data_IF_010838495130
#
_entry.id   IF_010838495130
#
_cell.length_a   1.000
_cell.length_b   1.000
_cell.length_c   1.000
_cell.angle_alpha   90.00
_cell.angle_beta   90.00
_cell.angle_gamma   90.00
#
_symmetry.space_group_name_H-M   'P 1'
#
loop_
_entity.id
_entity.type
_entity.pdbx_description
1 polymer ?
#
# COMPACT_ATOMS: atom_id res chain seq x y z
N UNK A 1 -9.58 36.95 -3.23
CA UNK A 1 -8.42 37.57 -4.59
C UNK A 1 -7.17 37.21 -4.09
N UNK A 2 -6.52 36.63 -5.36
CA UNK A 2 -5.02 36.16 -4.60
C UNK A 2 -4.78 34.68 -3.76
N UNK A 3 -3.52 34.03 -3.99
CA UNK A 3 -2.72 33.71 -5.29
C UNK A 3 -2.32 32.65 -5.34
N UNK A 4 -2.37 31.57 -6.54
CA UNK A 4 -1.97 30.39 -5.93
C UNK A 4 -0.52 30.29 -6.95
N UNK A 5 0.52 29.61 -6.30
CA UNK A 5 2.20 29.10 -6.49
C UNK A 5 2.26 27.77 -6.65
N UNK A 6 2.92 27.21 -6.89
CA UNK A 6 3.75 26.77 -8.14
C UNK A 6 4.31 25.52 -8.84
N UNK A 7 3.37 25.03 -9.64
CA UNK A 7 4.07 24.17 -10.87
C UNK A 7 5.47 23.56 -10.75
N UNK A 8 5.46 22.22 -10.29
CA UNK A 8 6.48 21.37 -11.04
C UNK A 8 6.97 20.90 -12.69
N UNK A 9 7.44 21.50 -13.43
CA UNK A 9 7.74 20.87 -14.53
C UNK A 9 9.12 19.87 -14.83
N UNK A 10 8.75 18.49 -15.49
CA UNK A 10 10.06 17.71 -15.75
C UNK A 10 10.61 18.61 -17.32
N UNK A 11 11.36 18.45 -17.40
CA UNK A 11 12.25 18.98 -18.42
C UNK A 11 12.27 17.99 -19.91
N UNK A 12 11.62 17.63 -20.83
CA UNK A 12 11.64 16.95 -22.18
C UNK A 12 13.24 17.22 -23.05
N UNK A 13 14.31 16.63 -23.22
CA UNK A 13 15.23 16.71 -24.11
C UNK A 13 14.88 16.38 -25.41
N UNK A 14 15.59 17.59 -26.08
CA UNK A 14 14.29 17.42 -27.74
C UNK A 14 15.72 16.86 -28.79
N UNK A 15 15.29 16.34 -29.74
CA UNK A 15 16.23 15.47 -30.72
C UNK A 15 16.78 16.31 -31.26
N UNK A 16 18.30 15.92 -31.73
CA UNK A 16 19.29 16.65 -32.41
C UNK A 16 20.02 15.72 -33.10
N UNK A 17 19.71 15.89 -34.31
CA UNK A 17 20.50 14.77 -35.47
C UNK A 17 21.46 15.59 -36.45
N UNK A 18 22.75 14.90 -36.05
CA UNK A 18 23.73 15.14 -36.63
C UNK A 18 24.48 14.20 -37.23
N UNK A 19 24.62 13.97 -38.70
CA UNK A 19 25.45 12.82 -39.50
C UNK A 19 27.08 13.00 -39.23
N UNK A 20 27.52 11.99 -39.18
CA UNK A 20 29.27 11.75 -39.30
C UNK A 20 29.74 10.14 -39.50
N UNK A 21 30.05 10.08 -40.25
CA UNK A 21 30.80 8.99 -40.98
C UNK A 21 31.55 8.65 -40.61
N UNK A 22 32.16 7.13 -40.33
CA UNK A 22 33.73 6.70 -40.67
C UNK A 22 33.69 4.67 -39.97
N UNK A 23 34.65 4.03 -40.39
CA UNK A 23 34.64 2.90 -40.13
C UNK A 23 34.94 2.26 -39.32
N UNK A 24 34.56 0.74 -38.67
CA UNK A 24 35.01 0.32 -37.69
C UNK A 24 36.19 -0.85 -38.62
N UNK A 25 37.81 -0.74 -38.72
CA UNK A 25 38.60 -1.44 -39.02
C UNK A 25 38.76 -2.94 -37.81
N UNK A 26 39.27 -4.54 -38.16
CA UNK A 26 39.99 -5.10 -37.57
C UNK A 26 39.49 -5.68 -36.11
N UNK A 27 39.28 -6.91 -36.00
CA UNK A 27 39.35 -7.84 -35.71
C UNK A 27 39.43 -8.21 -34.11
N UNK A 28 38.65 -9.37 -33.47
CA UNK A 28 39.20 -10.24 -32.75
C UNK A 28 38.53 -11.12 -32.47
N UNK A 29 39.28 -12.60 -32.29
CA UNK A 29 39.87 -14.16 -32.35
C UNK A 29 38.19 -14.73 -32.22
N UNK A 30 37.52 -15.84 -32.95
CA UNK A 30 37.49 -16.90 -32.94
C UNK A 30 38.56 -18.23 -32.61
N UNK A 31 38.30 -19.10 -31.61
CA UNK A 31 38.97 -20.11 -31.89
C UNK A 31 37.81 -21.11 -30.96
N UNK A 32 37.86 -22.48 -31.89
CA UNK A 32 36.64 -23.16 -31.55
C UNK A 32 37.05 -23.93 -30.48
N UNK A 33 36.01 -24.59 -30.07
CA UNK A 33 36.55 -26.38 -29.76
C UNK A 33 36.22 -27.07 -28.48
N UNK A 34 35.00 -27.83 -29.13
CA UNK A 34 34.67 -29.14 -28.53
C UNK A 34 33.58 -29.05 -27.45
N UNK A 35 32.96 -30.27 -26.49
CA UNK A 35 32.20 -31.55 -27.51
C UNK A 35 31.52 -32.75 -26.77
N UNK A 36 30.35 -33.44 -27.41
CA UNK A 36 29.73 -34.18 -26.51
C UNK A 36 27.94 -33.69 -26.26
N UNK A 37 27.08 -34.54 -26.24
CA UNK A 37 27.20 -35.85 -26.88
C UNK A 37 26.36 -36.71 -25.68
N UNK A 38 25.57 -37.32 -25.73
CA UNK A 38 24.42 -37.86 -26.40
C UNK A 38 23.17 -38.31 -25.62
N UNK A 39 21.76 -38.46 -26.46
CA UNK A 39 20.87 -39.55 -26.26
C UNK A 39 19.24 -39.24 -26.37
N UNK A 40 18.57 -39.44 -27.08
CA UNK A 40 17.06 -39.41 -26.94
C UNK A 40 16.25 -40.73 -26.49
N UNK A 41 15.12 -40.49 -25.93
CA UNK A 41 13.84 -41.00 -26.01
C UNK A 41 13.55 -42.25 -24.93
N UNK A 42 12.49 -42.88 -24.46
CA UNK A 42 10.98 -42.04 -24.03
C UNK A 42 10.05 -42.65 -23.05
N UNK A 43 9.14 -42.07 -22.11
CA UNK A 43 8.01 -42.63 -21.94
C UNK A 43 8.45 -43.91 -20.46
N UNK A 44 6.85 -44.21 -19.89
CA UNK A 44 5.90 -44.13 -20.32
C UNK A 44 4.61 -43.41 -19.29
N UNK A 45 2.95 -42.87 -20.64
CA UNK A 45 2.10 -42.56 -19.15
C UNK A 45 0.88 -44.14 -19.51
N UNK A 46 0.90 -44.34 -18.45
CA UNK A 46 -0.35 -45.09 -17.96
C UNK A 46 -2.00 -45.04 -17.84
N UNK A 47 -3.05 -45.05 -18.38
CA UNK A 47 -4.37 -44.59 -18.14
C UNK A 47 -5.10 -46.45 -18.60
N UNK A 48 -5.65 -46.68 -17.16
CA UNK A 48 -6.93 -47.06 -17.05
C UNK A 48 -7.64 -47.24 -16.07
N UNK A 49 -8.92 -47.06 -16.01
CA UNK A 49 -9.83 -47.65 -14.46
C UNK A 49 -10.28 -48.99 -15.28
N UNK A 50 -11.71 -49.10 -14.92
CA UNK A 50 -12.07 -49.56 -13.13
C UNK A 50 -12.50 -51.04 -12.83
N UNK A 51 -12.07 -51.82 -11.92
CA UNK A 51 -13.28 -52.66 -11.83
C UNK A 51 -13.72 -53.17 -10.38
N UNK A 52 -14.90 -53.75 -10.55
CA UNK A 52 -15.99 -54.15 -9.11
C UNK A 52 -15.21 -55.00 -8.41
N UNK A 53 -16.16 -55.58 -6.87
CA UNK A 53 -17.13 -56.46 -6.96
C UNK A 53 -17.56 -56.39 -5.28
N UNK A 54 -18.60 -57.63 -5.34
CA UNK A 54 -19.19 -58.03 -3.77
C UNK A 54 -20.42 -56.59 -2.89
N UNK A 55 -21.46 -56.87 -2.90
CA UNK A 55 -22.62 -57.59 -2.79
C UNK A 55 -23.11 -58.17 -1.87
N UNK A 56 -24.58 -58.44 -1.74
CA UNK A 56 -25.38 -59.24 -1.05
C UNK A 56 -26.56 -57.62 -0.70
N UNK A 57 -27.64 -57.69 -0.67
CA UNK A 57 -29.04 -58.75 -0.60
C UNK A 57 -29.49 -58.87 0.95
N UNK A 58 -31.00 -57.91 0.87
CA UNK A 58 -32.11 -58.99 0.78
C UNK A 58 -33.15 -57.97 0.94
N UNK A 59 -34.06 -58.55 -0.04
CA UNK A 59 -35.59 -58.09 -0.25
C UNK A 59 -37.22 -57.20 0.66
N UNK A 60 -37.24 -56.66 -0.13
CA UNK A 60 -38.87 -56.15 -0.31
C UNK A 60 -39.79 -56.88 0.36
N UNK A 61 -40.89 -56.30 0.88
CA UNK A 61 -42.34 -56.51 0.80
C UNK A 61 -43.22 -54.90 1.33
N UNK A 62 -44.10 -54.95 0.39
CA UNK A 62 -45.29 -53.94 -0.14
C UNK A 62 -46.30 -53.25 1.40
N UNK A 63 -46.95 -52.17 1.22
CA UNK A 63 -48.51 -52.39 1.15
C UNK A 63 -48.46 -51.07 0.91
N UNK A 64 -49.92 -50.88 0.00
CA UNK A 64 -50.67 -49.61 0.24
C UNK A 64 -51.21 -48.67 1.06
N UNK A 65 -51.63 -47.27 0.91
CA UNK A 65 -52.01 -46.34 0.26
C UNK A 65 -52.69 -45.11 0.73
N UNK A 66 -53.25 -44.47 -0.47
CA UNK A 66 -54.22 -43.19 -0.43
C UNK A 66 -53.90 -41.84 0.04
N UNK A 67 -54.84 -40.95 -0.49
CA UNK A 67 -54.62 -39.29 -0.81
C UNK A 67 -55.89 -38.67 0.15
N UNK A 68 -56.24 -37.51 0.03
CA UNK A 68 -56.85 -36.59 -0.33
C UNK A 68 -56.55 -35.34 -1.12
N UNK A 69 -57.36 -34.55 -1.58
CA UNK A 69 -57.72 -33.58 -2.33
C UNK A 69 -58.10 -32.85 -2.04
N UNK A 70 -57.28 -31.41 -2.04
CA UNK A 70 -57.88 -29.74 -2.63
C UNK A 70 -58.96 -29.21 -2.47
N UNK A 71 -59.10 -27.91 -2.39
CA UNK A 71 -59.57 -27.34 -3.46
C UNK A 71 -59.29 -25.61 -4.16
N UNK A 72 -58.83 -25.36 -5.08
CA UNK A 72 -58.68 -24.17 -5.46
C UNK A 72 -59.96 -23.21 -6.02
N UNK A 73 -59.40 -21.55 -5.45
CA UNK A 73 -59.81 -20.46 -5.49
C UNK A 73 -59.35 -19.34 -4.98
N UNK A 74 -59.23 -18.03 -6.02
CA UNK A 74 -59.70 -17.41 -7.30
C UNK A 74 -58.46 -17.08 -8.36
N UNK A 75 -58.77 -15.98 -9.32
CA UNK A 75 -57.89 -14.98 -9.78
C UNK A 75 -58.56 -13.55 -9.80
N UNK A 76 -57.28 -12.16 -8.90
CA UNK A 76 -57.90 -11.53 -9.60
C UNK A 76 -56.36 -10.22 -9.65
N UNK A 77 -55.86 -9.73 -10.74
CA UNK A 77 -55.05 -8.67 -10.52
C UNK A 77 -54.50 -7.80 -9.67
N UNK A 78 -53.50 -6.95 -10.44
CA UNK A 78 -53.39 -5.57 -9.53
C UNK A 78 -52.82 -5.51 -8.21
N UNK A 79 -51.55 -5.16 -8.31
CA UNK A 79 -50.99 -4.64 -7.89
C UNK A 79 -49.24 -4.80 -8.14
N UNK A 80 -49.09 -3.53 -9.42
CA UNK A 80 -48.16 -3.20 -9.84
C UNK A 80 -47.93 -1.68 -9.02
N UNK A 81 -46.19 -1.31 -9.02
CA UNK A 81 -45.69 -0.28 -8.85
C UNK A 81 -46.16 -0.33 -6.93
N UNK A 82 -45.22 -0.36 -6.09
CA UNK A 82 -43.84 0.03 -5.95
C UNK A 82 -43.14 -0.71 -4.65
N UNK A 83 -42.07 -0.39 -5.08
CA UNK A 83 -40.60 -0.50 -4.41
C UNK A 83 -39.33 -1.00 -5.24
N UNK A 84 -38.55 0.24 -4.97
CA UNK A 84 -37.20 0.11 -5.78
C UNK A 84 -36.73 -0.69 -6.95
N UNK A 85 -36.49 0.36 -8.24
CA UNK A 85 -35.60 -0.53 -9.26
C UNK A 85 -34.42 -0.51 -8.48
N UNK A 86 -33.81 -1.75 -8.22
CA UNK A 86 -32.23 -2.02 -7.86
C UNK A 86 -31.60 -2.24 -8.93
N UNK A 87 -30.85 -1.15 -9.06
CA UNK A 87 -30.20 -1.04 -10.21
C UNK A 87 -28.68 -2.10 -9.84
N UNK A 88 -29.12 -3.38 -11.03
CA UNK A 88 -28.77 -4.56 -11.34
C UNK A 88 -27.16 -3.79 -11.72
N UNK A 89 -26.14 -5.10 -10.77
CA UNK A 89 -24.42 -4.19 -10.42
C UNK A 89 -24.38 -4.88 -12.24
N UNK A 90 -23.46 -4.14 -13.00
CA UNK A 90 -23.45 -4.11 -14.21
C UNK A 90 -22.21 -4.05 -14.60
N UNK A 91 -21.64 -4.98 -15.37
CA UNK A 91 -19.58 -4.82 -16.08
C UNK A 91 -20.19 -3.48 -17.14
N UNK A 92 -21.07 -3.21 -18.05
CA UNK A 92 -21.18 -2.51 -19.26
C UNK A 92 -21.31 -1.18 -18.06
N UNK A 93 -21.45 -0.98 -16.91
CA UNK A 93 -21.31 0.57 -16.62
C UNK A 93 -19.81 0.86 -16.11
N UNK A 94 -19.22 -0.53 -15.32
CA UNK A 94 -17.67 -0.22 -15.00
C UNK A 94 -16.89 -0.17 -16.16
N UNK A 95 -17.27 -0.52 -17.30
CA UNK A 95 -16.49 -0.05 -18.78
C UNK A 95 -16.51 0.91 -19.86
N UNK A 96 -17.95 1.84 -19.39
CA UNK A 96 -18.45 3.18 -19.66
C UNK A 96 -17.86 4.13 -18.25
N UNK A 97 -17.76 3.82 -17.48
CA UNK A 97 -17.22 4.60 -16.47
C UNK A 97 -15.46 4.56 -16.49
N UNK A 98 -15.00 3.33 -16.93
CA UNK A 98 -13.39 3.61 -17.25
C UNK A 98 -12.91 4.50 -18.88
N UNK A 99 -13.93 4.33 -20.22
CA UNK A 99 -13.70 4.44 -20.81
C UNK A 99 -14.09 6.42 -20.76
N UNK A 100 -14.26 6.60 -19.83
CA UNK A 100 -14.22 8.39 -19.04
C UNK A 100 -12.89 8.83 -18.98
N UNK A 101 -12.54 7.83 -18.11
CA UNK A 101 -11.26 8.28 -17.44
C UNK A 101 -9.83 7.79 -18.43
N UNK A 102 -10.40 6.94 -18.87
CA UNK A 102 -8.75 6.03 -19.97
C UNK A 102 -8.53 7.57 -20.65
N UNK A 103 -7.12 7.49 -21.16
CA UNK A 103 -6.42 7.92 -21.85
C UNK A 103 -6.45 7.59 -23.90
N UNK A 104 -6.06 8.86 -24.15
CA UNK A 104 -6.66 9.26 -25.71
C UNK A 104 -5.83 7.93 -26.64
N UNK A 105 -4.54 7.66 -26.07
CA UNK A 105 -3.48 6.75 -26.60
C UNK A 105 -3.30 5.04 -26.02
N UNK A 106 -3.26 5.03 -24.62
CA UNK A 106 -3.07 3.97 -23.81
C UNK A 106 -4.32 3.32 -23.35
N UNK A 107 -4.78 2.09 -23.18
CA UNK A 107 -5.71 1.42 -22.74
C UNK A 107 -5.96 1.47 -21.18
N UNK A 108 -5.26 2.95 -20.74
CA UNK A 108 -5.30 2.96 -19.66
C UNK A 108 -6.01 4.34 -18.72
N UNK A 109 -6.31 4.58 -17.94
CA UNK A 109 -6.56 5.67 -16.79
C UNK A 109 -4.84 5.91 -16.18
N UNK A 110 -4.50 7.00 -17.25
CA UNK A 110 -3.39 8.11 -16.45
C UNK A 110 -3.39 8.82 -15.75
N UNK A 111 -2.41 9.75 -15.20
CA UNK A 111 -2.23 10.68 -14.48
C UNK A 111 -3.68 12.10 -14.54
N UNK A 112 -3.91 12.42 -15.74
CA UNK A 112 -4.62 13.65 -16.34
C UNK A 112 -6.09 12.38 -15.91
N UNK A 113 -6.45 11.38 -16.24
CA UNK A 113 -7.59 10.41 -16.23
C UNK A 113 -7.35 10.22 -14.72
N UNK A 114 -6.70 9.83 -13.81
CA UNK A 114 -6.52 9.79 -12.50
C UNK A 114 -6.58 11.12 -11.72
N UNK A 115 -6.50 12.16 -11.81
CA UNK A 115 -6.94 13.73 -11.48
C UNK A 115 -8.16 13.89 -11.63
N UNK A 116 -8.83 13.74 -12.49
CA UNK A 116 -10.63 14.04 -12.91
C UNK A 116 -11.37 13.08 -11.86
N UNK A 117 -10.97 11.35 -11.89
CA UNK A 117 -11.33 10.55 -11.34
C UNK A 117 -11.26 10.95 -9.93
N UNK A 118 -10.10 11.09 -9.10
CA UNK A 118 -9.96 11.36 -7.78
C UNK A 118 -10.95 12.77 -7.14
N UNK A 119 -10.72 13.93 -8.58
CA UNK A 119 -11.90 14.98 -7.92
C UNK A 119 -13.07 14.71 -8.03
N UNK A 120 -13.74 13.72 -9.14
CA UNK A 120 -15.30 13.63 -8.98
C UNK A 120 -15.76 12.43 -8.28
N UNK A 121 -15.05 11.72 -7.55
CA UNK A 121 -15.10 11.17 -5.76
C UNK A 121 -14.48 11.44 -4.88
N UNK A 122 -14.55 13.70 -5.02
CA UNK A 122 -14.50 14.33 -3.74
C UNK A 122 -13.04 13.54 -2.92
N UNK A 123 -12.42 12.92 -3.55
CA UNK A 123 -11.06 12.92 -2.60
C UNK A 123 -9.44 13.35 -2.94
N UNK A 124 -8.67 13.19 -1.97
CA UNK A 124 -7.21 14.00 -2.75
C UNK A 124 -6.17 12.90 -3.05
N UNK A 125 -5.93 12.90 -4.31
CA UNK A 125 -4.82 11.94 -4.69
C UNK A 125 -3.84 11.18 -3.94
N UNK A 126 -3.36 12.37 -3.44
CA UNK A 126 -2.49 11.71 -1.95
C UNK A 126 -3.35 11.02 -0.84
N UNK A 127 -4.18 11.18 -0.66
CA UNK A 127 -4.99 10.97 0.70
C UNK A 127 -5.17 8.99 0.63
N UNK A 128 -5.30 8.70 1.88
CA UNK A 128 -5.33 7.03 2.64
C UNK A 128 -6.44 6.32 1.74
N UNK A 129 -7.77 6.79 1.03
CA UNK A 129 -8.84 5.92 0.79
C UNK A 129 -8.29 5.94 -1.10
N UNK A 130 -7.08 6.52 -1.39
CA UNK A 130 -6.68 6.62 -2.97
C UNK A 130 -5.90 5.41 -3.24
N UNK A 131 -5.05 4.81 -1.94
CA UNK A 131 -3.96 3.79 -2.05
C UNK A 131 -4.97 2.78 -1.45
N UNK A 132 -6.22 2.99 -0.14
CA UNK A 132 -7.12 1.69 -0.42
C UNK A 132 -7.92 1.28 -1.58
N UNK A 133 -7.88 2.08 -2.22
CA UNK A 133 -8.54 1.98 -3.91
C UNK A 133 -7.68 1.41 -4.83
N UNK A 134 -6.70 1.57 -4.93
CA UNK A 134 -5.19 0.93 -5.68
C UNK A 134 -5.10 -0.52 -5.30
N UNK A 135 -4.93 -0.70 -3.74
CA UNK A 135 -4.87 -2.00 -2.83
C UNK A 135 -6.10 -2.76 -3.38
N UNK A 136 -7.28 -2.35 -3.47
CA UNK A 136 -8.36 -3.42 -4.11
C UNK A 136 -8.14 -3.65 -5.36
N UNK A 137 -7.54 -2.53 -5.91
CA UNK A 137 -7.58 -2.48 -7.54
C UNK A 137 -6.27 -3.43 -8.06
N UNK A 138 -5.84 -3.52 -7.28
CA UNK A 138 -4.32 -4.44 -7.46
C UNK A 138 -3.37 -3.72 -8.11
N UNK A 139 -3.24 -2.44 -8.37
CA UNK A 139 -2.45 -1.55 -9.24
C UNK A 139 -0.89 -1.50 -8.79
N UNK A 140 -0.69 -2.29 -10.45
CA UNK A 140 1.04 -2.11 -10.54
C UNK A 140 1.76 -1.29 -10.67
N UNK A 141 1.23 0.12 -10.63
CA UNK A 141 2.29 1.44 -10.80
C UNK A 141 1.05 2.56 -9.95
N UNK A 142 2.00 3.75 -9.79
CA UNK A 142 1.37 4.57 -8.95
C UNK A 142 0.91 5.44 -10.55
N UNK A 143 -0.30 6.28 -10.09
CA UNK A 143 -0.77 6.90 -11.19
C UNK A 143 -1.77 6.64 -12.20
N UNK A 144 -1.75 5.20 -12.12
CA UNK A 144 -2.13 4.22 -13.40
C UNK A 144 -3.02 3.54 -13.32
N UNK A 145 -4.23 3.32 -13.69
CA UNK A 145 -4.82 2.25 -13.84
C UNK A 145 -5.35 1.42 -15.11
N UNK A 146 -4.73 0.13 -15.71
CA UNK A 146 -5.43 -0.88 -16.69
C UNK A 146 -6.41 -1.54 -16.66
N UNK A 147 -7.27 -1.22 -18.07
CA UNK A 147 -8.59 -1.60 -17.92
C UNK A 147 -8.67 -2.62 -17.20
N UNK A 148 -7.95 -4.01 -16.62
CA UNK A 148 -8.23 -5.24 -16.28
C UNK A 148 -7.94 -4.63 -14.91
N UNK A 149 -7.42 -4.08 -14.14
CA UNK A 149 -6.85 -3.43 -12.90
C UNK A 149 -8.30 -3.00 -12.30
N UNK A 150 -8.74 -1.87 -12.85
CA UNK A 150 -10.35 -1.17 -12.85
C UNK A 150 -11.31 -1.89 -12.97
N UNK A 151 -11.67 -2.56 -13.89
CA UNK A 151 -12.88 -3.96 -14.06
C UNK A 151 -12.74 -4.60 -13.36
N UNK A 152 -12.12 -5.40 -12.83
CA UNK A 152 -11.36 -6.68 -11.72
C UNK A 152 -11.97 -5.98 -10.27
N UNK A 153 -10.90 -4.54 -10.32
CA UNK A 153 -11.38 -3.86 -8.85
C UNK A 153 -12.34 -3.35 -8.38
N UNK A 154 -13.27 -2.71 -9.60
CA UNK A 154 -14.81 -2.23 -9.48
C UNK A 154 -15.57 -3.48 -9.11
N UNK A 155 -15.20 -4.55 -9.54
CA UNK A 155 -15.96 -6.07 -9.50
C UNK A 155 -15.51 -6.69 -7.52
N UNK A 156 -14.58 -6.28 -7.76
CA UNK A 156 -13.91 -7.30 -6.45
C UNK A 156 -14.76 -6.01 -4.99
N UNK A 157 -14.88 -4.68 -5.32
CA UNK A 157 -15.61 -3.56 -4.66
C UNK A 157 -16.43 -3.87 -4.39
N UNK A 158 -17.58 -4.45 -5.71
CA UNK A 158 -19.01 -4.68 -6.05
C UNK A 158 -19.89 -3.15 -6.18
N UNK A 159 -19.00 -2.61 -6.58
CA UNK A 159 -19.54 -0.68 -7.16
C UNK A 159 -18.92 -1.00 -8.87
N UNK A 160 -20.30 -0.15 -9.59
CA UNK A 160 -20.44 0.37 -10.85
C UNK A 160 -20.22 1.36 -11.22
N UNK A 161 -20.32 2.71 -10.23
CA UNK A 161 -20.38 3.86 -10.23
C UNK A 161 -19.75 4.62 -9.39
N UNK A 162 -19.40 6.15 -9.39
CA UNK A 162 -19.00 6.86 -8.44
C UNK A 162 -19.45 6.53 -7.10
N UNK A 163 -20.99 6.86 -7.04
CA UNK A 163 -21.27 6.87 -5.60
C UNK A 163 -21.28 5.01 -5.13
N UNK A 164 -21.20 4.53 -5.47
CA UNK A 164 -20.84 3.22 -5.90
C UNK A 164 -19.67 2.62 -5.22
N UNK A 165 -18.64 3.21 -6.12
CA UNK A 165 -17.01 3.36 -4.82
C UNK A 165 -16.63 4.47 -3.54
N UNK A 166 -17.83 5.17 -3.59
CA UNK A 166 -17.73 6.20 -2.45
C UNK A 166 -18.27 5.57 -1.29
N UNK A 167 -19.70 5.18 -1.48
CA UNK A 167 -20.18 4.14 -0.84
C UNK A 167 -19.26 2.68 0.09
N UNK A 168 -18.14 2.31 -0.82
CA UNK A 168 -17.45 1.22 0.21
C UNK A 168 -16.28 2.24 0.51
N UNK A 169 -15.95 3.20 0.39
CA UNK A 169 -14.73 3.46 1.30
C UNK A 169 -14.84 3.46 2.89
N UNK A 170 -16.13 3.30 4.00
CA UNK A 170 -15.79 3.34 5.11
C UNK A 170 -15.80 1.57 5.35
N UNK A 171 -16.40 0.57 4.65
CA UNK A 171 -15.77 -0.66 4.91
C UNK A 171 -14.45 -1.09 4.24
N UNK A 172 -13.70 -0.52 3.15
CA UNK A 172 -12.07 -0.45 2.99
C UNK A 172 -11.23 -0.39 4.23
N UNK A 173 -11.81 0.96 4.50
CA UNK A 173 -10.97 1.87 5.83
C UNK A 173 -11.18 0.91 6.94
N UNK A 174 -12.30 -0.21 7.28
CA UNK A 174 -12.27 -0.99 8.57
C UNK A 174 -12.14 -2.52 8.03
N UNK A 175 -11.92 -2.84 6.90
CA UNK A 175 -11.20 -3.84 6.74
C UNK A 175 -9.34 -3.62 6.66
N UNK A 176 -9.10 -2.54 6.55
CA UNK A 176 -7.57 -1.96 6.14
C UNK A 176 -6.97 -1.97 7.95
N UNK A 177 -7.55 -2.00 9.16
CA UNK A 177 -7.36 -2.36 10.71
C UNK A 177 -7.35 -3.80 10.72
N UNK A 178 -8.11 -4.88 10.26
CA UNK A 178 -8.02 -5.96 10.45
C UNK A 178 -5.91 -6.46 10.59
N UNK A 179 -5.35 -6.99 11.66
CA UNK A 179 -4.06 -7.25 11.26
C UNK A 179 -3.68 -7.72 9.80
N UNK A 180 -4.52 -8.89 9.35
CA UNK A 180 -3.85 -9.54 8.28
C UNK A 180 -4.00 -8.75 7.14
N UNK A 181 -5.07 -8.33 6.99
CA UNK A 181 -5.16 -6.84 6.18
C UNK A 181 -4.36 -5.70 5.78
N UNK A 182 -3.75 -5.16 6.88
CA UNK A 182 -3.01 -4.39 7.14
C UNK A 182 -1.43 -4.82 6.95
N UNK A 183 -0.74 -6.08 6.87
CA UNK A 183 -0.09 -6.86 6.60
C UNK A 183 0.13 -6.60 5.12
N UNK A 184 -1.08 -6.96 4.34
CA UNK A 184 -1.19 -7.04 2.94
C UNK A 184 -0.86 -5.77 2.31
N UNK A 185 -1.95 -5.12 2.68
CA UNK A 185 -1.92 -3.38 2.32
C UNK A 185 -0.29 -3.00 2.57
N UNK A 186 0.68 -2.87 3.87
CA UNK A 186 1.43 -2.77 3.81
C UNK A 186 2.75 -3.26 3.14
N UNK A 187 2.46 -4.62 2.14
CA UNK A 187 3.88 -5.28 1.24
C UNK A 187 3.27 -4.78 -0.33
N UNK A 188 1.84 -4.38 -0.33
CA UNK A 188 0.98 -3.54 -1.05
C UNK A 188 1.77 -2.35 -1.71
N UNK A 189 1.96 -1.51 -0.64
CA UNK A 189 2.38 0.01 -0.91
C UNK A 189 3.63 0.29 -1.25
N UNK A 190 4.85 -0.62 -0.82
CA UNK A 190 6.13 -1.06 -0.90
C UNK A 190 5.98 -1.52 -2.96
N UNK A 191 5.09 -2.41 -2.89
CA UNK A 191 4.87 -2.55 -4.63
C UNK A 191 4.72 -1.57 -5.22
N UNK A 192 3.33 -0.69 -5.03
CA UNK A 192 2.47 0.03 -6.00
C UNK A 192 3.61 1.15 -5.61
N UNK A 193 4.14 1.86 -4.76
CA UNK A 193 5.37 2.29 -4.38
C UNK A 193 6.74 2.60 -5.85
N UNK A 194 6.82 1.51 -5.97
CA UNK A 194 8.53 1.41 -6.91
C UNK A 194 7.82 1.48 -8.45
N UNK A 195 8.49 2.02 -9.04
CA UNK A 195 9.41 2.23 -10.25
C UNK A 195 10.03 0.55 -10.95
N UNK A 196 8.65 -0.02 -10.79
CA UNK A 196 8.82 -1.61 -11.92
C UNK A 196 9.10 -1.44 -13.37
N UNK A 197 9.02 -0.26 -13.55
CA UNK A 197 9.56 -0.01 -15.35
C UNK A 197 10.98 0.34 -15.60
N UNK A 198 11.61 1.35 -14.90
CA UNK A 198 12.52 1.42 -14.52
C UNK A 198 13.83 0.28 -14.35
N UNK A 199 13.09 -1.10 -13.62
CA UNK A 199 13.73 -2.40 -12.96
C UNK A 199 14.22 -1.74 -11.92
N UNK A 200 13.62 -0.83 -10.96
CA UNK A 200 14.41 -0.31 -9.57
C UNK A 200 13.92 -1.29 -8.50
N UNK A 201 14.77 -1.44 -7.69
CA UNK A 201 14.61 -2.78 -6.57
C UNK A 201 14.39 -1.72 -4.85
N UNK A 202 14.17 -0.59 -4.91
CA UNK A 202 14.32 -0.16 -3.82
C UNK A 202 13.44 0.94 -4.23
N UNK A 203 12.42 1.38 -2.88
CA UNK A 203 12.07 3.01 -3.07
C UNK A 203 12.82 4.33 -2.96
N UNK A 204 12.57 4.90 -3.99
CA UNK A 204 12.99 6.68 -4.12
C UNK A 204 12.83 6.90 -1.95
N UNK A 205 14.03 7.39 -1.62
CA UNK A 205 13.48 7.26 -0.22
C UNK A 205 12.37 9.14 0.37
N UNK A 206 12.10 9.43 -0.49
CA UNK A 206 11.34 10.70 -0.17
C UNK A 206 10.22 10.05 -0.44
N UNK A 207 9.81 9.22 -1.64
CA UNK A 207 8.80 8.38 -1.94
C UNK A 207 8.20 6.88 -0.71
N UNK A 208 9.51 6.89 -0.29
CA UNK A 208 9.44 5.84 1.15
C UNK A 208 9.13 6.58 2.49
N UNK A 209 9.08 7.97 2.33
CA UNK A 209 8.59 8.90 3.62
C UNK A 209 7.54 8.96 3.01
N UNK A 210 6.79 9.33 2.06
CA UNK A 210 5.92 10.08 1.96
C UNK A 210 4.47 8.67 2.15
N UNK A 211 4.87 7.49 1.70
CA UNK A 211 3.99 6.21 1.71
C UNK A 211 3.94 5.77 3.03
N UNK A 212 4.85 6.15 3.82
CA UNK A 212 4.73 5.50 5.28
C UNK A 212 3.71 6.15 5.89
N UNK A 213 4.03 7.57 5.65
CA UNK A 213 2.94 8.32 6.04
C UNK A 213 1.23 8.54 6.28
N UNK A 214 1.36 7.72 4.71
CA UNK A 214 0.02 7.11 4.63
C UNK A 214 -0.19 5.98 4.70
N UNK A 215 0.39 4.87 4.67
CA UNK A 215 -0.03 3.70 5.14
C UNK A 215 0.14 3.46 6.92
N UNK A 216 0.36 3.94 7.26
CA UNK A 216 0.34 4.51 9.31
C UNK A 216 -0.54 5.08 9.61
N UNK A 217 -1.54 5.44 8.55
CA UNK A 217 -2.78 7.22 8.90
C UNK A 217 -3.92 6.84 9.69
N UNK A 218 -4.10 5.11 9.81
CA UNK A 218 -5.38 4.95 10.95
C UNK A 218 -4.29 4.40 12.34
N UNK A 219 -3.78 3.84 12.04
CA UNK A 219 -2.82 3.30 13.56
C UNK A 219 -1.29 3.53 13.02
N UNK A 220 -0.96 4.70 14.07
CA UNK A 220 0.41 5.74 14.01
C UNK A 220 1.16 5.64 14.83
N UNK A 221 2.31 4.48 14.86
CA UNK A 221 3.22 3.54 15.84
C UNK A 221 4.13 5.18 16.27
N UNK A 222 4.61 4.84 17.69
CA UNK A 222 5.14 6.00 18.19
C UNK A 222 6.06 6.43 18.04
N UNK A 223 7.67 5.08 17.06
CA UNK A 223 8.86 5.74 16.58
C UNK A 223 8.58 6.03 15.17
N UNK A 224 7.05 6.53 14.44
CA UNK A 224 7.03 6.61 13.16
C UNK A 224 7.49 8.65 12.74
N UNK A 225 7.11 9.34 13.57
CA UNK A 225 7.79 10.09 13.29
C UNK A 225 9.35 10.67 13.45
N UNK A 226 10.46 10.30 14.06
CA UNK A 226 11.40 10.18 14.73
C UNK A 226 12.04 9.34 13.41
N UNK A 227 11.50 8.23 12.54
CA UNK A 227 12.16 7.47 11.67
C UNK A 227 12.19 8.19 10.57
N UNK A 228 10.67 9.19 10.00
CA UNK A 228 10.27 10.07 9.16
C UNK A 228 11.27 11.01 8.91
N UNK A 229 11.72 11.98 10.57
CA UNK A 229 12.65 12.79 10.72
C UNK A 229 14.19 12.45 10.21
N UNK A 230 14.72 11.16 10.84
CA UNK A 230 15.72 10.44 10.55
C UNK A 230 16.15 10.38 8.56
N UNK A 231 14.83 9.87 8.27
CA UNK A 231 15.34 9.44 6.90
C UNK A 231 15.61 11.03 5.70
N UNK A 232 14.87 12.30 6.83
CA UNK A 232 14.24 13.45 6.15
C UNK A 232 15.81 14.09 5.93
N UNK A 233 16.82 14.28 7.55
CA UNK A 233 17.79 14.89 7.62
C UNK A 233 19.00 13.86 6.83
N UNK A 234 18.70 12.35 6.93
CA UNK A 234 19.44 11.63 5.94
C UNK A 234 20.91 11.54 6.34
N UNK A 235 21.19 11.24 7.56
CA UNK A 235 22.84 11.19 7.94
C UNK A 235 23.27 10.28 7.79
N UNK A 236 22.79 8.76 6.98
CA UNK A 236 23.88 7.84 6.38
C UNK A 236 23.66 8.05 4.92
N UNK A 237 23.41 9.17 4.36
CA UNK A 237 23.21 9.31 2.84
C UNK A 237 22.01 8.50 1.92
N UNK A 238 21.42 7.45 2.76
CA UNK A 238 20.55 6.83 1.66
C UNK A 238 19.79 7.08 0.90
N UNK A 239 19.69 6.68 -0.75
CA UNK A 239 18.93 6.93 -1.64
C UNK A 239 17.58 6.46 -1.52
N UNK A 240 17.55 5.12 -0.65
CA UNK A 240 16.25 4.56 -1.21
C UNK A 240 15.98 3.04 -0.12
N UNK A 241 15.16 2.90 -0.09
CA UNK A 241 14.67 2.10 0.56
C UNK A 241 14.25 0.49 0.06
N UNK A 242 15.14 -0.34 0.99
CA UNK A 242 15.23 -2.09 0.02
C UNK A 242 14.09 -2.43 0.52
N UNK A 243 13.16 -3.16 0.01
CA UNK A 243 11.90 -4.06 0.20
C UNK A 243 12.13 -4.74 1.63
N UNK A 244 13.01 -5.74 2.07
CA UNK A 244 13.83 -5.81 3.41
C UNK A 244 13.27 -5.10 4.35
N UNK A 245 14.17 -3.80 4.45
CA UNK A 245 14.34 -2.85 5.42
C UNK A 245 12.40 -1.81 5.32
N UNK A 246 11.67 -2.17 4.24
CA UNK A 246 10.49 -1.88 4.50
C UNK A 246 9.85 -2.81 4.95
N UNK A 247 10.25 -4.16 5.06
CA UNK A 247 9.06 -5.58 5.44
C UNK A 247 9.31 -5.36 7.03
N UNK A 248 10.73 -5.17 7.11
CA UNK A 248 11.17 -5.35 8.85
C UNK A 248 10.91 -4.33 9.70
N UNK A 249 10.45 -2.65 8.94
CA UNK A 249 9.68 -1.82 9.53
C UNK A 249 8.66 -2.31 10.59
N UNK A 250 7.88 -2.42 9.87
CA UNK A 250 6.35 -2.61 10.19
C UNK A 250 6.33 -3.98 11.49
N UNK A 251 7.57 -5.58 11.44
CA UNK A 251 7.84 -5.65 13.00
C UNK A 251 9.29 -4.64 13.98
N UNK A 252 9.35 -4.16 13.38
CA UNK A 252 10.31 -2.99 14.25
C UNK A 252 9.56 -1.91 15.02
N UNK A 253 8.36 -1.34 14.33
CA UNK A 253 7.11 -0.70 15.09
C UNK A 253 6.06 -1.09 16.47
N UNK A 254 6.08 -2.72 16.10
CA UNK A 254 5.49 -3.52 17.01
C UNK A 254 6.76 -4.34 18.07
N UNK A 255 7.67 -4.84 17.93
CA UNK A 255 8.63 -4.67 18.71
C UNK A 255 9.16 -3.43 19.66
N UNK A 256 9.51 -2.95 18.98
CA UNK A 256 10.46 -1.73 19.34
C UNK A 256 9.72 -0.79 20.29
N UNK A 257 9.93 -0.51 21.49
CA UNK A 257 9.23 0.44 22.38
C UNK A 257 9.17 2.23 22.30
N UNK A 258 8.41 3.41 22.84
CA UNK A 258 8.57 4.43 22.18
C UNK A 258 10.23 4.92 22.32
N UNK A 259 10.60 4.44 23.67
CA UNK A 259 12.02 4.64 24.31
C UNK A 259 13.00 4.36 23.79
N UNK A 260 13.14 2.92 22.55
CA UNK A 260 13.81 2.30 22.16
C UNK A 260 14.76 1.50 23.60
N UNK A 261 14.25 1.28 24.53
CA UNK A 261 14.58 0.73 25.70
C UNK A 261 15.22 -0.98 25.49
N UNK A 262 14.27 -1.62 24.19
CA UNK A 262 14.43 -2.98 24.40
C UNK A 262 14.89 -3.07 22.62
N UNK A 263 15.40 -2.10 22.26
CA UNK A 263 16.25 -2.63 20.95
C UNK A 263 17.52 -3.16 21.36
N UNK A 264 18.27 -3.81 20.41
CA UNK A 264 19.29 -4.44 20.87
C UNK A 264 20.39 -4.79 19.06
N UNK A 265 21.52 -4.26 19.22
CA UNK A 265 22.31 -4.69 18.39
C UNK A 265 22.94 -6.05 17.75
N UNK A 266 22.91 -6.83 18.74
CA UNK A 266 22.93 -7.97 18.23
C UNK A 266 21.61 -8.74 17.58
N UNK A 267 20.62 -8.18 17.38
CA UNK A 267 19.59 -8.76 16.35
C UNK A 267 19.95 -8.33 15.25
N UNK A 268 19.33 -9.50 13.99
CA UNK A 268 19.24 -9.64 12.91
C UNK A 268 18.26 -8.07 11.96
N UNK A 269 18.58 -7.08 13.07
CA UNK A 269 17.84 -5.98 12.21
C UNK A 269 18.58 -5.76 11.08
N UNK A 270 17.77 -5.00 10.17
CA UNK A 270 18.80 -3.89 9.03
C UNK A 270 19.18 -3.06 9.26
N UNK A 271 20.72 -3.11 8.84
CA UNK A 271 21.29 -1.43 9.66
C UNK A 271 21.34 -0.36 9.85
N UNK A 272 20.08 0.29 9.15
CA UNK A 272 19.78 0.91 8.37
C UNK A 272 19.15 1.96 10.29
N UNK A 273 18.71 0.85 10.98
CA UNK A 273 17.94 0.72 12.16
C UNK A 273 18.82 1.01 13.14
N UNK A 274 19.98 0.46 12.55
CA UNK A 274 21.06 0.57 14.05
C UNK A 274 21.23 2.32 13.99
N UNK A 275 21.69 2.61 12.74
CA UNK A 275 22.31 3.63 12.20
C UNK A 275 21.01 5.16 13.01
N UNK A 276 19.26 4.75 12.89
CA UNK A 276 18.59 5.43 13.05
C UNK A 276 18.34 5.52 14.80
N UNK A 277 18.75 4.57 15.70
CA UNK A 277 18.82 4.19 17.01
C UNK A 277 19.93 4.92 17.65
N UNK A 278 20.80 4.92 17.21
CA UNK A 278 21.85 5.72 17.16
C UNK A 278 21.49 7.58 16.82
N UNK A 279 21.35 8.03 16.19
CA UNK A 279 21.04 9.35 15.77
C UNK A 279 19.99 9.48 16.87
N UNK A 280 18.60 8.98 17.26
CA UNK A 280 17.68 8.94 17.88
C UNK A 280 18.18 9.61 19.15
N UNK A 281 18.76 8.64 19.66
CA UNK A 281 19.94 8.81 21.23
C UNK A 281 20.11 9.88 21.16
N UNK A 282 21.15 10.42 20.60
CA UNK A 282 22.03 11.62 19.90
C UNK A 282 21.27 12.69 20.17
N UNK A 283 20.08 12.60 19.31
CA UNK A 283 18.77 13.47 19.28
C UNK A 283 18.12 13.90 20.25
N UNK A 284 17.98 13.25 21.17
CA UNK A 284 17.31 13.29 22.55
C UNK A 284 18.03 14.07 23.48
N UNK A 285 19.49 13.11 23.24
CA UNK A 285 20.51 14.09 24.70
C UNK A 285 20.67 15.38 24.33
N UNK A 286 20.61 16.08 22.61
CA UNK A 286 20.98 17.34 22.39
C UNK A 286 19.60 18.13 22.98
N UNK A 287 18.51 17.60 23.18
CA UNK A 287 17.60 17.91 23.41
C UNK A 287 17.28 18.48 24.57
N UNK A 288 17.90 17.15 25.96
CA UNK A 288 17.53 17.50 26.91
C UNK A 288 18.59 18.60 27.47
N UNK A 289 19.73 18.93 26.78
CA UNK A 289 21.19 19.68 26.68
C UNK A 289 20.66 21.02 26.40
N UNK A 290 19.97 21.50 25.48
CA UNK A 290 19.25 22.38 25.32
C UNK A 290 18.23 22.75 26.55
N UNK A 291 17.01 21.64 26.64
CA UNK A 291 15.74 21.97 27.88
C UNK A 291 16.87 22.60 29.09
N UNK A 292 18.22 21.45 29.15
CA UNK A 292 18.48 22.68 30.48
C UNK A 292 19.41 23.88 30.66
N UNK A 293 19.49 23.54 29.47
CA UNK A 293 20.55 25.26 29.32
C UNK A 293 19.21 26.60 29.60
N UNK A 294 18.19 26.30 29.10
CA UNK A 294 17.33 27.33 28.59
C UNK A 294 16.49 27.74 30.21
N UNK A 295 16.48 26.77 31.66
CA UNK A 295 15.68 27.49 32.67
C UNK A 295 16.73 28.72 32.94
N UNK A 296 15.97 29.84 33.19
CA UNK A 296 16.69 31.08 34.06
C UNK A 296 16.60 30.28 35.53
N UNK A 297 17.79 31.09 36.09
CA UNK A 297 18.22 31.05 37.44
C UNK A 297 17.65 31.81 38.32
N UNK A 298 16.32 31.45 38.14
CA UNK A 298 15.81 32.49 38.74
C UNK A 298 15.44 32.18 40.62
N UNK A 299 16.67 32.55 41.44
CA UNK A 299 17.29 32.59 43.04
C UNK A 299 18.38 33.13 43.29
N UNK A 300 18.28 34.19 43.70
CA UNK A 300 19.47 34.79 44.39
C UNK A 300 19.55 36.46 44.63
N UNK A 301 18.23 36.82 44.77
CA UNK A 301 17.60 38.48 45.96
C UNK A 301 17.74 37.85 46.98
N UNK A 302 19.04 38.16 47.61
CA UNK A 302 19.28 38.53 49.09
C UNK A 302 18.69 39.56 49.32
N UNK A 303 17.56 39.16 50.15
CA UNK A 303 16.23 40.13 50.70
C UNK A 303 17.48 40.39 51.92
N UNK A 304 17.98 41.36 52.73
CA UNK A 304 18.34 42.36 53.66
C UNK A 304 17.72 42.70 54.19
N UNK A 305 17.17 42.42 55.64
CA UNK A 305 16.67 42.34 56.63
C UNK A 305 16.22 41.74 58.07
N UNK A 306 17.36 41.99 59.27
CA UNK A 306 17.22 41.05 60.19
C UNK A 306 18.13 41.34 61.75
N UNK A 307 17.95 42.16 61.85
CA UNK A 307 17.87 42.50 64.15
C UNK A 307 19.15 42.15 64.32
N UNK A 308 19.66 43.62 64.82
CA UNK A 308 20.38 43.68 65.82
C UNK A 308 20.59 44.78 66.61
N UNK A 309 20.46 45.22 67.89
CA UNK A 309 19.94 44.88 68.82
C UNK A 309 19.96 45.47 70.42
N UNK A 310 18.42 45.49 71.24
CA UNK A 310 18.37 46.22 72.58
C UNK A 310 18.77 45.36 73.12
N UNK A 311 19.84 45.81 73.94
CA UNK A 311 19.98 45.58 75.68
C UNK A 311 20.09 46.73 76.40
N UNK A 312 19.84 47.00 77.79
CA UNK A 312 19.44 47.92 78.92
C UNK A 312 20.67 47.78 79.71
N UNK A 313 20.46 48.90 81.07
CA UNK A 313 21.09 48.66 81.93
C UNK A 313 22.80 49.23 82.05
N UNK A 314 23.26 49.85 83.07
CA UNK A 314 22.75 50.20 84.06
C UNK A 314 22.57 51.89 84.06
#
# INVERSE_FOLDING_TARGET
MGQCVTKCKNPSSSLGSKSGDKDPGSKSHHKKGGGGGCKEEPGPVCRKAPGDLLANGTKTMEVTAETPVIPTLSADPLKEDLVANSEEFSIARIEELFDHYKDEHDDAILEEGMERFCNDLCVDPAEFRVLLLAWKFQAATMCKFTRKEFVEGCKAIKADSLEGICSRFPCMLLEAQAEDKFKDLYRFTFQFGLDSDEGQRSLHRDIAIALWRLVFTQDTPAILECWLDFLTENPSGVKGISRDTWNMFLNFTQVIGPDLSNYSEDEAWPSLFDTFVEWEVERRKKEEERRCTQLPSAETEESGGGHQKGVATD
#
